data_IF_497654771265
#
_entry.id   IF_497654771265
#
_cell.length_a   1.000
_cell.length_b   1.000
_cell.length_c   1.000
_cell.angle_alpha   90.00
_cell.angle_beta   90.00
_cell.angle_gamma   90.00
#
_symmetry.space_group_name_H-M   'P 1'
#
loop_
_entity.id
_entity.type
_entity.pdbx_description
1 polymer ?
#
# COMPACT_ATOMS: atom_id res chain seq x y z
N UNK A 1 27.05 24.58 1.84
CA UNK A 1 25.44 24.09 1.14
C UNK A 1 24.56 24.23 1.59
N UNK A 2 23.47 24.06 2.08
CA UNK A 2 22.05 23.53 2.88
C UNK A 2 21.09 22.70 1.80
N UNK A 3 21.81 21.36 1.65
CA UNK A 3 21.37 20.24 1.11
C UNK A 3 19.98 19.81 1.89
N UNK A 4 19.03 21.10 1.79
CA UNK A 4 17.94 20.91 2.06
C UNK A 4 17.07 20.08 1.11
N UNK A 5 16.17 18.49 1.23
CA UNK A 5 15.78 17.85 0.88
C UNK A 5 14.80 18.45 -0.66
N UNK A 6 14.70 17.80 -1.42
CA UNK A 6 13.93 18.51 -2.82
C UNK A 6 12.68 18.09 -2.04
N UNK A 7 11.95 19.09 -1.77
CA UNK A 7 10.54 18.98 -1.76
C UNK A 7 9.43 18.48 -2.66
N UNK A 8 8.92 17.46 -2.22
CA UNK A 8 7.96 16.64 -2.74
C UNK A 8 6.96 17.55 -3.71
N UNK A 9 6.67 16.82 -5.30
CA UNK A 9 5.65 17.88 -5.90
C UNK A 9 3.99 17.50 -5.08
N UNK A 10 3.03 18.46 -5.49
CA UNK A 10 1.82 18.26 -4.91
C UNK A 10 1.28 16.68 -5.26
N UNK A 11 1.67 16.62 -6.38
CA UNK A 11 1.22 15.07 -7.05
C UNK A 11 1.78 13.77 -6.01
N UNK A 12 3.51 13.82 -6.36
CA UNK A 12 4.48 13.24 -5.05
C UNK A 12 3.65 13.17 -3.67
N UNK A 13 3.20 13.70 -3.20
CA UNK A 13 3.15 13.67 -1.89
C UNK A 13 1.27 13.18 -1.75
N UNK A 14 0.26 13.45 -2.57
CA UNK A 14 -0.46 12.48 -2.50
C UNK A 14 -0.68 11.22 -2.82
N UNK A 15 0.06 10.91 -4.04
CA UNK A 15 0.56 9.31 -3.80
C UNK A 15 1.04 8.54 -3.24
N UNK A 16 2.32 9.27 -2.00
CA UNK A 16 2.73 8.51 -1.29
C UNK A 16 2.00 8.62 -0.21
N UNK A 17 1.23 9.32 0.09
CA UNK A 17 0.27 9.52 1.63
C UNK A 17 -0.82 8.18 0.89
N UNK A 18 -1.14 8.09 -0.54
CA UNK A 18 -2.21 7.03 -0.73
C UNK A 18 -1.40 5.80 -0.07
N UNK A 19 -0.19 5.23 -0.80
CA UNK A 19 0.34 4.33 -0.51
C UNK A 19 0.41 3.83 0.74
N UNK A 20 0.92 4.91 1.53
CA UNK A 20 1.26 5.06 3.44
C UNK A 20 -0.22 4.69 3.98
N UNK A 21 -1.18 5.05 3.62
CA UNK A 21 -2.83 5.03 3.92
C UNK A 21 -2.81 3.63 4.13
N UNK A 22 -2.71 2.82 2.85
CA UNK A 22 -3.40 1.63 2.16
C UNK A 22 -2.15 0.48 3.08
N UNK A 23 -0.98 1.05 3.08
CA UNK A 23 -0.02 -0.14 4.48
C UNK A 23 -0.62 0.25 5.74
N UNK A 24 -0.62 1.71 6.30
CA UNK A 24 -1.50 1.08 7.62
C UNK A 24 -2.46 0.60 7.81
N UNK A 25 -3.48 0.59 6.68
CA UNK A 25 -4.44 -0.09 7.08
C UNK A 25 -3.97 -2.14 7.07
N UNK A 26 -3.58 -2.34 5.82
CA UNK A 26 -3.12 -3.50 5.95
C UNK A 26 -2.37 -3.95 7.42
N UNK A 27 -1.21 -2.53 8.22
CA UNK A 27 -0.79 -3.74 9.35
C UNK A 27 -1.96 -3.04 10.62
N UNK A 28 -2.97 -2.83 10.08
CA UNK A 28 -4.38 -2.93 11.17
C UNK A 28 -5.02 -4.11 10.48
N UNK A 29 -5.01 -5.27 9.83
CA UNK A 29 -5.53 -5.54 9.40
C UNK A 29 -5.13 -6.91 9.74
N UNK A 30 -3.60 -6.83 9.13
CA UNK A 30 -2.78 -7.99 9.87
C UNK A 30 -3.13 -8.12 11.79
N UNK A 31 -2.97 -7.48 12.41
CA UNK A 31 -3.31 -7.40 14.10
C UNK A 31 -4.50 -7.95 13.86
N UNK A 32 -5.50 -7.32 13.11
CA UNK A 32 -7.15 -8.37 13.38
C UNK A 32 -7.12 -9.65 12.96
N UNK A 33 -6.27 -9.84 11.82
CA UNK A 33 -6.00 -11.28 11.58
C UNK A 33 -5.58 -12.41 12.32
N UNK A 34 -3.84 -12.34 13.33
CA UNK A 34 -3.25 -12.68 14.20
C UNK A 34 -4.35 -12.91 15.44
N UNK A 35 -5.28 -11.99 15.99
CA UNK A 35 -5.95 -11.92 17.07
C UNK A 35 -7.03 -12.67 16.89
N UNK A 36 -7.72 -12.85 15.45
CA UNK A 36 -8.99 -13.85 14.77
C UNK A 36 -8.61 -15.16 14.72
N UNK A 37 -7.31 -15.63 14.08
CA UNK A 37 -6.69 -16.01 13.51
C UNK A 37 -7.09 -16.59 12.18
N UNK A 38 -8.64 -15.50 11.53
CA UNK A 38 -8.97 -15.66 10.40
C UNK A 38 -7.82 -14.62 8.87
N UNK A 39 -7.36 -15.08 7.79
CA UNK A 39 -6.81 -14.96 7.00
C UNK A 39 -5.85 -14.63 7.19
N UNK A 40 -4.89 -15.34 8.64
CA UNK A 40 -3.50 -15.05 8.41
C UNK A 40 -2.51 -14.83 7.33
N UNK A 41 -2.78 -15.56 6.81
CA UNK A 41 -1.00 -16.21 5.76
C UNK A 41 -1.76 -15.14 4.51
N UNK A 42 -2.59 -14.55 3.79
CA UNK A 42 -3.31 -13.60 3.54
C UNK A 42 -3.08 -12.24 3.81
N UNK A 43 -3.32 -11.99 5.14
CA UNK A 43 -2.48 -11.21 5.89
C UNK A 43 -0.93 -10.79 5.77
N UNK A 44 -0.44 -12.00 6.32
CA UNK A 44 1.00 -11.66 6.17
C UNK A 44 1.38 -11.26 4.35
N UNK A 45 1.25 -12.14 3.64
CA UNK A 45 1.12 -12.07 1.72
C UNK A 45 1.21 -10.42 1.64
N UNK A 46 -0.28 -9.98 2.13
CA UNK A 46 -0.40 -8.87 1.56
C UNK A 46 0.68 -8.00 1.84
N UNK A 47 0.46 -7.59 3.43
CA UNK A 47 1.88 -6.82 3.74
C UNK A 47 3.07 -6.88 3.17
N UNK A 48 4.16 -8.06 2.93
CA UNK A 48 4.86 -8.40 2.42
C UNK A 48 5.03 -8.10 0.96
N UNK A 49 3.93 -8.34 0.22
CA UNK A 49 3.81 -8.45 -1.02
C UNK A 49 3.79 -6.06 -0.89
N UNK A 50 2.96 -5.58 -0.49
CA UNK A 50 3.22 -4.08 -0.41
C UNK A 50 4.54 -3.61 -0.32
N UNK A 51 5.54 -4.28 0.94
CA UNK A 51 7.12 -3.60 1.27
C UNK A 51 7.80 -3.99 -0.35
N UNK A 52 7.74 -5.10 -1.05
CA UNK A 52 8.23 -5.55 -1.75
C UNK A 52 7.34 -4.44 -3.38
N UNK A 53 6.23 -4.27 -3.20
CA UNK A 53 6.02 -3.42 -4.42
C UNK A 53 6.25 -2.18 -4.06
N UNK A 54 6.29 -1.57 -3.25
CA UNK A 54 6.56 -0.33 -3.45
C UNK A 54 8.13 0.34 -2.90
N UNK A 55 8.80 -0.62 -2.33
CA UNK A 55 9.89 -0.24 -2.50
C UNK A 55 10.66 -0.92 -3.79
N UNK A 56 10.81 -2.28 -4.47
CA UNK A 56 10.67 -2.25 -5.49
C UNK A 56 10.57 -0.90 -7.03
N UNK A 57 9.25 -0.24 -6.81
CA UNK A 57 8.44 0.37 -7.90
C UNK A 57 9.01 2.02 -7.63
N UNK A 58 9.40 2.39 -6.04
CA UNK A 58 10.67 3.25 -5.77
C UNK A 58 11.47 3.38 -6.23
N UNK A 59 12.14 2.07 -6.33
CA UNK A 59 13.79 2.10 -6.86
C UNK A 59 13.47 1.92 -8.23
N UNK A 60 12.82 1.54 -8.93
CA UNK A 60 12.74 1.52 -10.16
C UNK A 60 13.08 3.02 -10.58
N UNK A 61 11.31 3.43 -10.16
CA UNK A 61 11.23 5.26 -10.89
C UNK A 61 11.95 6.27 -9.88
N UNK A 62 13.96 5.79 -9.49
CA UNK A 62 14.76 6.82 -9.10
C UNK A 62 13.70 7.62 -7.93
N UNK A 63 13.04 6.87 -7.17
CA UNK A 63 12.42 8.03 -5.75
C UNK A 63 11.54 9.06 -6.15
N UNK A 64 10.79 9.07 -7.37
CA UNK A 64 9.57 9.67 -8.15
C UNK A 64 8.42 8.61 -7.60
N UNK A 65 7.76 9.05 -6.49
CA UNK A 65 6.32 8.95 -6.12
C UNK A 65 5.12 9.39 -7.30
N UNK A 66 5.38 9.91 -7.97
CA UNK A 66 4.58 10.43 -9.55
C UNK A 66 4.81 9.41 -10.45
N UNK A 67 5.78 8.71 -10.59
CA UNK A 67 6.23 7.32 -11.74
C UNK A 67 5.19 6.94 -11.83
N UNK A 68 4.77 5.84 -13.57
CA UNK A 68 3.54 5.22 -13.44
C UNK A 68 3.85 3.89 -12.75
N UNK A 69 5.12 3.52 -12.42
CA UNK A 69 5.51 2.27 -11.96
C UNK A 69 4.99 2.56 -10.28
N UNK A 70 5.27 3.11 -9.59
CA UNK A 70 4.79 3.41 -8.35
C UNK A 70 3.48 3.27 -8.19
N UNK A 71 2.94 4.28 -9.13
CA UNK A 71 1.29 4.43 -9.26
C UNK A 71 0.32 3.10 -9.63
N UNK A 72 1.17 2.21 -10.29
CA UNK A 72 0.14 1.04 -10.41
C UNK A 72 0.32 0.00 -9.29
N UNK A 73 1.46 0.00 -8.59
CA UNK A 73 1.56 -0.54 -7.47
C UNK A 73 0.72 0.01 -6.35
N UNK A 74 0.19 0.82 -6.24
CA UNK A 74 -0.86 1.93 -5.62
C UNK A 74 -2.34 1.38 -5.76
N UNK A 75 -2.29 1.87 -6.98
CA UNK A 75 -3.57 0.99 -7.79
C UNK A 75 -4.26 -0.84 -7.58
N UNK A 76 -2.67 -1.38 -8.02
CA UNK A 76 -2.87 -2.64 -7.43
C UNK A 76 -3.87 -3.24 -6.01
N UNK A 77 -2.88 -1.95 -4.91
CA UNK A 77 -3.25 -2.55 -3.70
C UNK A 77 -4.81 -1.84 -3.68
N UNK A 78 -5.13 -0.85 -3.79
CA UNK A 78 -6.42 -0.14 -4.00
C UNK A 78 -7.74 -1.33 -4.37
N UNK A 79 -7.29 -1.58 -5.48
CA UNK A 79 -8.16 -2.64 -6.15
C UNK A 79 -8.05 -4.49 -4.93
N UNK A 80 -6.88 -4.73 -4.94
CA UNK A 80 -6.96 -6.00 -3.79
C UNK A 80 -7.82 -5.32 -2.40
N UNK A 81 -8.01 -4.22 -1.85
CA UNK A 81 -8.76 -3.72 -0.90
C UNK A 81 -10.05 -3.80 -1.07
N UNK A 82 -10.18 -2.70 -2.43
CA UNK A 82 -11.79 -3.17 -2.68
C UNK A 82 -12.25 -4.62 -2.90
N UNK A 83 -11.62 -5.30 -3.23
CA UNK A 83 -12.11 -6.85 -3.72
C UNK A 83 -11.97 -7.58 -2.05
N UNK A 84 -11.24 -7.81 -1.03
CA UNK A 84 -11.75 -7.86 -0.10
C UNK A 84 -12.91 -7.14 0.88
N UNK A 85 -13.01 -5.82 0.81
CA UNK A 85 -14.28 -5.74 1.22
C UNK A 85 -15.29 -5.65 0.76
N UNK A 86 -15.33 -5.87 -0.51
CA UNK A 86 -16.41 -6.76 -1.24
C UNK A 86 -16.32 -8.63 -0.78
N UNK A 87 -15.33 -9.22 -0.46
CA UNK A 87 -15.74 -10.27 0.36
C UNK A 87 -16.46 -10.34 1.29
N UNK A 88 -15.83 -9.15 2.31
CA UNK A 88 -16.60 -8.97 3.51
C UNK A 88 -17.89 -9.18 3.75
N UNK A 89 -18.71 -7.48 2.68
CA UNK A 89 -19.56 -7.06 2.62
C UNK A 89 -20.81 -8.61 1.97
N UNK A 90 -20.19 -9.47 0.48
CA UNK A 90 -20.90 -10.42 0.61
C UNK A 90 -21.01 -11.49 1.11
N UNK A 91 -20.28 -12.03 2.29
CA UNK A 91 -19.95 -12.71 3.44
C UNK A 91 -21.20 -12.24 4.43
N UNK A 92 -21.55 -10.89 4.32
CA UNK A 92 -22.89 -10.63 5.22
C UNK A 92 -24.18 -10.79 5.12
N UNK A 93 -24.15 -11.17 3.48
CA UNK A 93 -25.50 -11.13 2.73
C UNK A 93 -26.06 -12.60 2.72
#
# INVERSE_FOLDING_TARGET
MSDAPAKLTGEQKRWAISAAAIFVLSIGFLGYALNTRVLVTFAIGWVALQIFGYVGSIKRANGDFSHPLFKSQVMLNVIALSLLIALFLRGTA
#
